data_IF_619561177203
#
_entry.id   IF_619561177203
#
_cell.length_a   1.000
_cell.length_b   1.000
_cell.length_c   1.000
_cell.angle_alpha   90.00
_cell.angle_beta   90.00
_cell.angle_gamma   90.00
#
_symmetry.space_group_name_H-M   'P 1'
#
loop_
_entity.id
_entity.type
_entity.pdbx_description
1 polymer ?
#
# COMPACT_ATOMS: atom_id res chain seq x y z
N UNK A 1 -17.33 1.98 -17.88
CA UNK A 1 -15.77 1.14 -18.34
C UNK A 1 -15.59 1.15 -19.74
N UNK A 2 -14.45 0.69 -20.82
CA UNK A 2 -14.62 0.82 -22.22
C UNK A 2 -14.91 -0.62 -22.25
N UNK A 3 -15.43 -0.46 -23.58
CA UNK A 3 -16.45 -2.30 -24.22
C UNK A 3 -14.94 -2.29 -24.92
N UNK A 4 -14.42 -3.73 -24.26
CA UNK A 4 -13.46 -4.19 -24.88
C UNK A 4 -13.47 -5.02 -26.30
N UNK A 5 -14.78 -5.09 -26.45
CA UNK A 5 -15.21 -6.15 -27.63
C UNK A 5 -15.14 -5.47 -28.71
N UNK A 6 -14.46 -4.28 -28.71
CA UNK A 6 -14.52 -3.30 -30.13
C UNK A 6 -12.84 -3.36 -30.37
N UNK A 7 -12.25 -3.92 -29.74
CA UNK A 7 -10.85 -4.36 -30.35
C UNK A 7 -10.32 -5.27 -29.87
N UNK A 8 -9.18 -5.55 -30.98
CA UNK A 8 -8.53 -6.80 -31.16
C UNK A 8 -7.27 -7.06 -29.95
N UNK A 9 -7.63 -7.66 -28.86
CA UNK A 9 -6.07 -8.05 -28.58
C UNK A 9 -5.35 -9.21 -28.48
N UNK A 10 -5.75 -9.64 -29.38
CA UNK A 10 -4.94 -11.16 -29.61
C UNK A 10 -3.52 -10.68 -29.66
N UNK A 11 -2.96 -10.03 -29.85
CA UNK A 11 -1.53 -8.86 -29.79
C UNK A 11 -0.91 -9.50 -28.36
N UNK A 12 -2.09 -9.29 -27.70
CA UNK A 12 -1.29 -8.68 -26.27
C UNK A 12 -0.53 -10.02 -25.60
N UNK A 13 0.94 -10.08 -25.02
CA UNK A 13 1.16 -11.01 -24.13
C UNK A 13 1.28 -10.95 -23.15
N UNK A 14 1.95 -10.28 -22.71
CA UNK A 14 2.08 -9.27 -21.30
C UNK A 14 1.48 -7.98 -20.58
N UNK A 15 0.77 -7.78 -19.72
CA UNK A 15 0.39 -6.21 -19.30
C UNK A 15 1.12 -6.98 -17.68
N UNK A 16 1.69 -5.43 -17.47
CA UNK A 16 2.10 -5.86 -15.88
C UNK A 16 1.78 -4.17 -15.44
N UNK A 17 1.16 -4.27 -14.40
CA UNK A 17 1.23 -3.12 -13.38
C UNK A 17 2.22 -3.01 -12.70
N UNK A 18 1.85 -2.04 -11.83
CA UNK A 18 3.09 -1.42 -10.46
C UNK A 18 3.67 -0.06 -10.83
N UNK A 19 3.76 0.57 -9.25
CA UNK A 19 3.68 1.99 -8.70
C UNK A 19 2.99 2.01 -7.80
N UNK A 20 1.75 1.45 -7.51
CA UNK A 20 0.96 1.72 -6.42
C UNK A 20 0.30 0.28 -6.14
N UNK A 21 -0.18 0.05 -5.01
CA UNK A 21 -1.08 -1.04 -5.18
C UNK A 21 -2.22 -1.16 -5.73
N UNK A 22 -2.98 -2.31 -6.42
CA UNK A 22 -4.38 -2.42 -6.58
C UNK A 22 -5.15 -2.96 -5.68
N UNK A 23 -6.31 -2.49 -5.38
CA UNK A 23 -7.59 -3.53 -4.56
C UNK A 23 -7.59 -4.86 -5.27
N UNK A 24 -7.83 -5.59 -4.35
CA UNK A 24 -7.81 -7.20 -5.11
C UNK A 24 -9.11 -7.42 -5.90
N UNK A 25 -10.17 -6.44 -5.90
CA UNK A 25 -10.80 -6.65 -6.91
C UNK A 25 -11.22 -6.23 -7.50
N UNK A 26 -10.49 -5.10 -8.44
CA UNK A 26 -9.67 -5.07 -9.62
C UNK A 26 -8.64 -5.93 -9.87
N UNK A 27 -7.52 -6.26 -9.60
CA UNK A 27 -7.09 -7.52 -9.79
C UNK A 27 -7.72 -8.68 -9.94
N UNK A 28 -8.26 -8.81 -9.59
CA UNK A 28 -9.42 -10.17 -10.16
C UNK A 28 -9.92 -9.89 -11.53
N UNK A 29 -10.43 -8.55 -11.35
CA UNK A 29 -11.24 -8.23 -12.71
C UNK A 29 -10.44 -8.61 -13.91
N UNK A 30 -9.69 -7.75 -13.80
CA UNK A 30 -8.23 -7.75 -14.71
C UNK A 30 -7.60 -9.21 -14.77
N UNK A 31 -7.44 -10.25 -14.01
CA UNK A 31 -6.99 -11.24 -14.36
C UNK A 31 -8.04 -12.42 -15.07
N UNK A 32 -10.13 -11.51 -14.36
CA UNK A 32 -10.73 -12.47 -15.55
C UNK A 32 -10.89 -11.68 -16.81
N UNK A 33 -10.53 -10.81 -17.12
CA UNK A 33 -10.56 -10.55 -18.30
C UNK A 33 -9.13 -10.40 -19.27
N UNK A 34 -8.36 -10.89 -18.79
CA UNK A 34 -7.05 -11.21 -19.09
C UNK A 34 -6.54 -12.11 -18.29
N UNK A 35 -6.61 -13.82 -18.49
CA UNK A 35 -6.42 -14.46 -17.78
C UNK A 35 -4.32 -14.71 -17.95
N UNK A 36 -3.95 -14.60 -19.02
CA UNK A 36 -2.87 -14.99 -19.23
C UNK A 36 -1.89 -13.66 -19.28
N UNK A 37 -1.86 -12.88 -19.09
CA UNK A 37 -1.52 -11.63 -19.30
C UNK A 37 -0.41 -10.91 -17.73
N UNK A 38 -1.46 -11.24 -16.28
CA UNK A 38 -1.34 -10.29 -15.45
C UNK A 38 -0.13 -10.63 -14.68
N UNK A 39 1.11 -9.42 -14.81
CA UNK A 39 1.88 -9.38 -14.05
C UNK A 39 2.30 -8.27 -13.07
N UNK A 40 2.47 -8.77 -11.81
CA UNK A 40 2.58 -7.68 -10.96
C UNK A 40 3.85 -7.03 -10.47
N UNK A 41 4.24 -6.28 -10.52
CA UNK A 41 5.83 -6.00 -10.20
C UNK A 41 5.70 -4.21 -9.12
N UNK A 42 7.04 -4.47 -8.17
CA UNK A 42 6.79 -4.22 -7.16
C UNK A 42 8.42 -3.29 -7.30
N UNK A 43 8.73 -1.91 -6.72
CA UNK A 43 9.75 -1.29 -6.96
C UNK A 43 9.87 0.08 -6.99
N UNK A 44 11.07 1.17 -6.93
CA UNK A 44 10.84 2.41 -6.58
C UNK A 44 12.17 3.16 -7.33
N UNK A 45 11.58 3.97 -7.60
CA UNK A 45 12.61 4.95 -8.56
C UNK A 45 14.38 4.54 -8.09
N UNK A 46 14.53 4.66 -6.96
CA UNK A 46 16.44 4.00 -6.69
C UNK A 46 16.55 2.20 -6.77
N UNK A 47 15.72 1.67 -7.36
CA UNK A 47 16.11 0.55 -7.63
C UNK A 47 15.15 -0.36 -9.15
N UNK A 48 14.19 0.18 -9.65
CA UNK A 48 13.48 -0.40 -10.69
C UNK A 48 12.71 -1.20 -10.32
N UNK A 49 12.82 -2.28 -11.59
CA UNK A 49 11.79 -3.65 -10.87
C UNK A 49 12.72 -4.42 -9.65
N UNK A 50 12.15 -4.58 -8.36
CA UNK A 50 12.61 -5.07 -6.85
C UNK A 50 11.98 -6.56 -6.34
N UNK A 51 10.88 -6.52 -6.88
CA UNK A 51 9.90 -7.77 -6.72
C UNK A 51 8.76 -8.09 -8.27
N UNK A 52 8.39 -9.31 -8.27
CA UNK A 52 7.63 -9.76 -9.32
C UNK A 52 6.83 -10.62 -9.17
N UNK A 53 5.47 -11.08 -8.90
CA UNK A 53 4.38 -11.56 -8.93
C UNK A 53 3.79 -12.19 -10.33
N UNK A 54 4.07 -13.24 -10.86
CA UNK A 54 3.19 -13.25 -12.12
C UNK A 54 1.47 -14.19 -11.85
N UNK A 55 0.84 -13.80 -12.16
CA UNK A 55 -0.51 -14.22 -11.32
C UNK A 55 -0.78 -14.75 -11.80
N UNK A 56 -0.46 -15.28 -13.02
CA UNK A 56 -1.01 -16.61 -14.15
C UNK A 56 -0.34 -17.99 -13.54
N UNK A 57 0.86 -17.78 -12.69
CA UNK A 57 1.23 -19.36 -12.04
C UNK A 57 1.02 -19.28 -10.47
N UNK A 58 0.96 -17.94 -10.48
CA UNK A 58 0.02 -18.15 -8.65
C UNK A 58 -0.62 -17.27 -8.60
N UNK A 59 -1.96 -17.44 -9.14
CA UNK A 59 -3.34 -17.03 -8.81
C UNK A 59 -3.86 -16.90 -7.02
N UNK A 60 -3.31 -17.71 -6.83
CA UNK A 60 -3.71 -18.21 -4.98
C UNK A 60 -2.56 -16.82 -3.91
N UNK A 61 -1.90 -15.80 -4.58
CA UNK A 61 -0.94 -15.16 -4.44
C UNK A 61 -1.36 -13.49 -4.48
N UNK A 62 -2.85 -13.17 -4.84
CA UNK A 62 -3.37 -12.00 -4.99
C UNK A 62 -2.98 -11.19 -3.68
N UNK A 63 -2.81 -9.72 -4.26
CA UNK A 63 -2.14 -8.92 -3.04
C UNK A 63 -0.51 -9.12 -2.58
N UNK A 64 0.35 -10.24 -3.47
CA UNK A 64 1.63 -10.00 -3.36
C UNK A 64 2.24 -9.43 -4.13
N UNK A 65 3.28 -8.86 -3.83
CA UNK A 65 4.17 -8.34 -5.19
C UNK A 65 5.28 -9.63 -5.53
N UNK A 66 4.56 -10.94 -5.06
CA UNK A 66 5.76 -11.69 -5.56
C UNK A 66 7.33 -11.95 -4.72
N UNK A 67 7.83 -12.61 -5.63
CA UNK A 67 9.12 -12.76 -5.14
C UNK A 67 10.17 -11.80 -5.78
N UNK A 68 11.95 -11.97 -5.22
CA UNK A 68 12.78 -11.22 -5.47
C UNK A 68 13.12 -11.14 -7.28
N UNK A 69 12.95 -10.41 -7.81
CA UNK A 69 12.92 -10.11 -9.54
C UNK A 69 14.53 -10.77 -9.27
N UNK A 70 14.36 -11.14 -11.17
CA UNK A 70 16.25 -11.33 -11.30
C UNK A 70 17.38 -10.40 -10.92
N UNK A 71 18.07 -11.34 -10.53
CA UNK A 71 19.77 -10.58 -9.93
C UNK A 71 18.92 -9.26 -8.87
N UNK A 72 18.39 -9.57 -7.95
CA UNK A 72 17.69 -8.51 -6.92
C UNK A 72 17.83 -9.73 -5.79
N UNK A 73 18.14 -9.06 -4.79
CA UNK A 73 18.00 -9.79 -3.32
C UNK A 73 17.20 -9.02 -2.49
N UNK A 74 15.87 -9.87 -1.74
CA UNK A 74 14.85 -9.24 -0.76
C UNK A 74 15.09 -9.35 0.29
N UNK A 75 15.17 -8.81 1.37
CA UNK A 75 14.86 -9.07 2.42
C UNK A 75 13.78 -8.22 3.94
N UNK A 76 13.04 -8.64 4.38
CA UNK A 76 12.24 -7.88 5.59
C UNK A 76 13.33 -8.20 6.53
N UNK A 77 13.55 -7.01 7.09
CA UNK A 77 14.45 -6.94 8.62
C UNK A 77 13.72 -6.23 9.45
N UNK A 78 13.98 -6.29 10.62
CA UNK A 78 13.42 -6.01 12.11
C UNK A 78 13.30 -4.58 11.45
N UNK A 79 11.87 -3.76 11.89
CA UNK A 79 11.89 -2.08 11.54
C UNK A 79 13.37 -1.10 12.38
N UNK A 80 13.61 -0.36 11.61
CA UNK A 80 14.69 0.42 12.50
C UNK A 80 15.93 -0.49 12.53
N UNK A 81 16.09 -1.61 11.91
CA UNK A 81 17.23 -2.02 11.72
C UNK A 81 18.49 -1.36 10.96
N UNK A 82 19.82 -1.88 11.50
CA UNK A 82 20.92 -0.93 10.86
C UNK A 82 21.27 -2.18 10.34
N UNK A 83 21.14 -3.45 10.83
CA UNK A 83 22.27 -4.54 9.94
C UNK A 83 21.60 -5.45 9.11
N UNK A 84 21.82 -5.67 7.83
CA UNK A 84 20.64 -6.24 6.94
C UNK A 84 20.69 -8.09 6.81
N UNK A 85 21.10 -8.51 8.00
CA UNK A 85 20.68 -9.91 8.63
C UNK A 85 19.85 -9.93 9.95
N UNK A 86 19.15 -8.91 10.29
CA UNK A 86 18.57 -8.87 10.94
C UNK A 86 17.40 -8.79 10.60
N UNK A 87 16.76 -10.24 9.99
CA UNK A 87 15.99 -10.71 9.36
C UNK A 87 14.65 -11.30 10.23
N UNK A 88 13.20 -10.62 10.06
CA UNK A 88 12.21 -11.15 10.61
C UNK A 88 11.70 -12.45 10.37
N UNK A 89 11.15 -13.10 11.37
CA UNK A 89 10.54 -14.31 10.58
C UNK A 89 9.55 -14.45 9.29
N UNK A 90 9.15 -15.43 8.51
CA UNK A 90 7.59 -15.38 7.78
C UNK A 90 6.59 -15.22 8.76
N UNK A 91 5.94 -13.85 8.12
CA UNK A 91 4.49 -13.34 8.19
C UNK A 91 4.77 -12.41 9.56
N UNK A 92 6.04 -11.98 10.02
CA UNK A 92 6.20 -11.15 10.74
C UNK A 92 6.52 -9.69 9.71
N UNK A 93 5.59 -8.54 10.36
CA UNK A 93 6.43 -7.06 9.30
C UNK A 93 7.79 -6.53 9.48
N UNK A 94 8.07 -6.10 8.96
CA UNK A 94 9.42 -5.12 9.20
C UNK A 94 9.94 -4.32 7.60
N UNK A 95 10.81 -3.73 8.26
CA UNK A 95 11.63 -3.04 6.44
C UNK A 95 11.70 -3.76 4.91
N UNK A 96 11.42 -3.83 4.41
CA UNK A 96 12.00 -4.17 2.66
C UNK A 96 12.99 -3.48 2.36
N UNK A 97 14.10 -4.04 2.35
CA UNK A 97 15.66 -4.06 2.28
C UNK A 97 15.82 -5.23 0.44
N UNK A 98 16.06 -4.19 -0.42
CA UNK A 98 16.91 -4.75 -1.59
C UNK A 98 18.41 -4.41 -1.80
N UNK A 99 19.02 -5.36 -2.57
CA UNK A 99 20.10 -4.89 -3.46
C UNK A 99 20.58 -6.06 -4.50
N UNK A 100 21.35 -5.19 -4.83
CA UNK A 100 21.31 -5.58 -6.78
C UNK A 100 21.52 -4.37 -7.44
N UNK A 101 21.99 -4.89 -8.97
CA UNK A 101 22.52 -4.13 -10.03
C UNK A 101 22.03 -2.66 -10.47
N UNK A 102 20.37 -2.57 -10.25
CA UNK A 102 19.40 -1.74 -10.53
C UNK A 102 20.02 -0.86 -9.31
N UNK A 103 20.07 -1.31 -8.40
CA UNK A 103 20.03 -0.07 -7.26
C UNK A 103 20.88 1.00 -7.42
N UNK A 104 20.44 1.75 -7.21
CA UNK A 104 21.25 3.69 -7.51
C UNK A 104 22.50 3.61 -7.07
N UNK A 105 23.16 4.15 -7.37
CA UNK A 105 24.50 4.39 -6.86
C UNK A 105 24.50 5.58 -5.39
N UNK A 106 23.61 6.52 -5.66
CA UNK A 106 23.50 7.82 -4.81
C UNK A 106 22.12 8.77 -5.43
N UNK A 107 22.01 9.54 -4.16
CA UNK A 107 21.22 10.54 -4.35
C UNK A 107 22.04 12.02 -4.87
N UNK A 108 22.34 12.25 -5.80
CA UNK A 108 22.79 13.53 -6.80
C UNK A 108 22.97 14.64 -5.68
N UNK A 109 24.01 14.82 -5.52
CA UNK A 109 24.75 15.94 -4.22
C UNK A 109 23.83 15.91 -2.77
N UNK A 110 23.72 14.96 -2.57
CA UNK A 110 22.83 14.83 -1.13
C UNK A 110 23.28 13.29 0.09
N UNK A 111 24.49 13.48 -0.08
CA UNK A 111 25.80 12.23 0.80
C UNK A 111 24.59 12.02 2.12
N UNK A 112 23.95 12.42 2.94
CA UNK A 112 23.66 12.03 3.96
C UNK A 112 22.79 11.29 3.85
N UNK A 113 21.50 11.57 2.91
CA UNK A 113 20.13 10.92 2.35
C UNK A 113 20.79 9.43 1.88
N UNK A 114 21.29 9.68 1.26
CA UNK A 114 22.83 8.48 0.39
C UNK A 114 22.95 7.77 1.65
N UNK A 115 23.78 7.82 2.18
CA UNK A 115 24.11 7.08 3.40
C UNK A 115 23.16 6.41 4.14
N UNK A 116 22.05 7.41 4.94
CA UNK A 116 20.96 6.97 5.35
C UNK A 116 19.85 5.95 4.71
N UNK A 117 20.03 5.78 3.43
CA UNK A 117 19.20 4.79 2.69
C UNK A 117 19.95 3.54 2.38
N UNK A 118 21.43 3.47 1.54
CA UNK A 118 22.70 2.96 1.60
C UNK A 118 23.22 2.53 2.40
N UNK A 119 22.86 1.36 3.23
CA UNK A 119 24.01 0.68 4.70
C UNK A 119 23.98 -0.43 4.08
N UNK A 120 25.37 -0.73 4.31
CA UNK A 120 26.24 -2.06 4.13
C UNK A 120 25.82 -2.49 2.62
N UNK A 121 25.98 -1.79 1.60
CA UNK A 121 25.50 -2.68 0.51
C UNK A 121 23.78 -2.72 0.14
N UNK A 122 23.02 -2.78 1.23
CA UNK A 122 21.60 -2.38 0.63
C UNK A 122 20.48 -1.30 0.31
N UNK A 123 20.34 -1.39 -0.02
CA UNK A 123 19.11 -0.18 0.05
C UNK A 123 17.90 0.00 1.13
N UNK A 124 17.46 0.81 1.93
CA UNK A 124 16.69 0.87 2.91
C UNK A 124 15.32 1.19 2.25
N UNK A 125 14.22 0.46 2.17
CA UNK A 125 13.22 1.36 1.13
C UNK A 125 12.25 2.14 2.26
N UNK A 126 12.42 2.02 3.56
CA UNK A 126 11.36 2.65 4.24
C UNK A 126 9.85 1.80 4.11
N UNK A 127 9.66 1.24 3.24
CA UNK A 127 8.24 0.24 2.67
C UNK A 127 8.00 -0.48 3.80
N UNK A 128 7.31 -0.82 4.59
CA UNK A 128 6.49 -1.80 5.47
C UNK A 128 5.85 -3.18 4.83
N UNK A 129 6.86 -4.35 5.32
CA UNK A 129 6.43 -5.55 4.49
C UNK A 129 6.28 -6.78 5.12
N UNK A 130 5.87 -7.57 4.96
CA UNK A 130 6.14 -9.10 5.24
C UNK A 130 5.98 -10.25 4.30
N UNK A 131 6.97 -11.76 4.34
CA UNK A 131 6.63 -12.82 3.05
C UNK A 131 5.77 -13.86 4.00
N UNK A 132 5.59 -14.69 3.22
CA UNK A 132 5.42 -15.77 3.43
C UNK A 132 6.44 -16.71 3.54
N UNK A 133 6.03 -17.93 3.73
CA UNK A 133 6.98 -18.78 4.12
C UNK A 133 7.53 -19.77 2.47
N UNK A 134 6.78 -19.57 1.56
CA UNK A 134 7.79 -19.73 0.40
C UNK A 134 8.22 -18.10 -0.66
N UNK A 135 8.05 -17.31 0.41
CA UNK A 135 9.47 -16.15 -0.14
C UNK A 135 8.72 -15.01 -0.86
N UNK A 136 6.76 -15.05 -1.21
CA UNK A 136 6.16 -14.01 -1.53
C UNK A 136 5.95 -13.36 -0.30
N UNK A 137 6.19 -11.77 -1.22
CA UNK A 137 6.40 -10.57 -0.14
C UNK A 137 5.15 -9.62 -0.81
N UNK A 138 4.14 -9.42 0.69
CA UNK A 138 3.32 -8.44 0.58
C UNK A 138 4.00 -6.92 1.38
N UNK A 139 3.84 -6.27 0.46
CA UNK A 139 3.43 -4.91 1.04
C UNK A 139 2.68 -3.68 1.44
N UNK A 140 3.03 -3.57 2.67
CA UNK A 140 1.70 -2.90 3.24
C UNK A 140 1.97 -1.46 3.17
N UNK A 141 2.60 -0.74 2.17
CA UNK A 141 3.25 0.55 2.74
C UNK A 141 4.35 1.37 3.05
N UNK A 142 4.65 2.87 3.26
CA UNK A 142 5.25 3.47 3.34
C UNK A 142 5.77 3.61 5.68
N UNK A 143 6.44 2.72 5.86
CA UNK A 143 7.17 3.17 7.26
C UNK A 143 6.58 3.81 8.27
N UNK A 144 7.06 5.43 7.77
CA UNK A 144 6.29 6.69 7.88
C UNK A 144 4.80 6.94 8.15
N UNK A 145 3.98 6.19 7.16
CA UNK A 145 2.69 6.30 7.13
C UNK A 145 2.41 5.44 8.27
N UNK A 146 2.52 4.94 8.54
CA UNK A 146 1.85 3.79 9.79
C UNK A 146 1.59 4.36 10.56
N UNK A 147 0.25 4.22 10.92
CA UNK A 147 -0.87 5.05 12.14
C UNK A 147 -0.33 4.34 12.87
N UNK A 148 0.07 4.59 14.58
CA UNK A 148 0.13 4.90 15.89
C UNK A 148 -1.00 5.24 16.42
N UNK A 149 -1.72 3.52 17.06
CA UNK A 149 -3.28 4.47 17.54
C UNK A 149 -3.46 3.01 18.80
N UNK A 150 -3.00 4.31 19.84
CA UNK A 150 -3.16 3.16 20.94
C UNK A 150 -2.19 2.64 21.32
N UNK A 151 -0.55 2.30 20.87
CA UNK A 151 0.65 1.68 21.21
C UNK A 151 0.25 0.57 19.89
N UNK A 152 -0.69 0.24 18.88
CA UNK A 152 -0.55 -0.54 18.01
C UNK A 152 -0.38 0.28 16.62
N UNK A 153 0.06 -0.79 15.72
CA UNK A 153 0.71 -0.12 14.46
C UNK A 153 -0.83 -0.56 13.40
N UNK A 154 -1.04 0.37 12.89
CA UNK A 154 -2.04 0.17 11.50
C UNK A 154 -1.45 0.68 10.32
N UNK A 155 -1.75 -0.32 9.52
CA UNK A 155 -1.08 0.04 8.05
C UNK A 155 -2.36 0.89 6.58
N UNK A 156 -2.40 1.94 6.78
CA UNK A 156 -3.37 2.36 5.47
C UNK A 156 -3.95 1.59 5.04
N UNK A 157 -2.98 1.32 4.53
CA UNK A 157 -3.69 0.10 2.99
C UNK A 157 -4.28 -1.16 3.25
N UNK A 158 -4.30 -1.45 4.49
CA UNK A 158 -5.24 -2.91 5.15
C UNK A 158 -6.70 -2.42 5.64
N UNK A 159 -6.82 -1.02 5.75
CA UNK A 159 -8.12 -0.43 5.89
C UNK A 159 -8.46 -0.11 4.46
N UNK A 160 -7.92 0.69 3.89
CA UNK A 160 -8.33 0.87 2.37
C UNK A 160 -8.75 -0.13 1.64
N UNK A 161 -8.31 -1.43 1.88
CA UNK A 161 -8.39 -2.64 0.97
C UNK A 161 -10.22 -3.13 1.39
N UNK A 162 -10.56 -2.69 2.72
CA UNK A 162 -11.67 -3.36 2.55
C UNK A 162 -12.44 -1.94 2.41
N UNK A 163 -11.93 -1.01 2.83
CA UNK A 163 -13.02 0.01 1.87
C UNK A 163 -13.19 0.13 0.70
N UNK A 164 -12.18 -0.15 0.08
CA UNK A 164 -12.75 -0.25 -1.93
C UNK A 164 -12.95 -1.42 -2.18
N UNK A 165 -13.18 -2.73 -1.31
CA UNK A 165 -14.57 -3.94 -2.02
C UNK A 165 -15.82 -3.03 -1.67
N UNK A 166 -16.06 -1.91 -0.59
CA UNK A 166 -17.58 -1.66 -0.54
C UNK A 166 -17.68 -1.05 -1.99
N UNK A 167 -19.25 -1.39 -2.48
CA UNK A 167 -19.61 -0.60 -3.71
C UNK A 167 -20.07 0.87 -3.74
N UNK A 168 -20.57 1.43 -3.12
CA UNK A 168 -20.69 2.80 -3.12
C UNK A 168 -19.51 3.51 -2.87
N UNK A 169 -18.05 3.45 -2.36
CA UNK A 169 -17.22 4.33 -2.43
C UNK A 169 -16.18 4.32 -4.02
N UNK A 170 -15.93 4.81 -4.55
CA UNK A 170 -15.36 5.59 -5.43
C UNK A 170 -13.57 5.72 -5.32
N UNK A 171 -13.28 6.33 -4.23
CA UNK A 171 -11.92 6.39 -3.76
C UNK A 171 -11.67 6.59 -1.93
N UNK A 172 -10.87 5.76 -1.74
CA UNK A 172 -10.40 6.02 -0.38
C UNK A 172 -9.09 6.31 0.30
N UNK A 173 -8.78 7.03 0.97
CA UNK A 173 -7.52 7.20 1.78
C UNK A 173 -7.62 7.04 3.25
N UNK A 174 -6.83 6.04 4.23
CA UNK A 174 -6.86 6.10 5.29
C UNK A 174 -5.29 7.49 5.54
N UNK A 175 -5.52 7.78 6.83
CA UNK A 175 -4.80 9.01 7.73
C UNK A 175 -4.79 8.75 8.97
N UNK A 176 -3.47 8.96 10.00
CA UNK A 176 -3.85 9.09 11.39
C UNK A 176 -4.04 10.50 11.81
N UNK A 177 -4.73 10.92 12.43
CA UNK A 177 -5.28 12.14 13.14
C UNK A 177 -4.61 12.31 14.44
N UNK A 178 -3.95 13.51 14.91
CA UNK A 178 -3.73 13.50 16.17
C UNK A 178 -4.91 13.29 17.06
N UNK A 179 -4.54 12.60 18.25
CA UNK A 179 -5.63 12.19 19.43
C UNK A 179 -4.75 12.69 20.73
N UNK A 180 -5.87 13.07 21.68
CA UNK A 180 -5.30 13.05 22.68
C UNK A 180 -5.34 11.80 23.79
N UNK A 181 -6.03 10.98 23.55
CA UNK A 181 -6.26 9.75 24.24
C UNK A 181 -5.52 8.24 23.37
N UNK A 182 -4.96 8.31 21.93
CA UNK A 182 -4.67 7.53 21.39
C UNK A 182 -3.32 7.61 20.67
N UNK A 183 -2.64 8.91 20.81
CA UNK A 183 -1.52 9.77 20.13
C UNK A 183 -2.05 9.77 18.20
N UNK A 184 -2.25 8.64 17.80
CA UNK A 184 -3.47 9.23 16.64
C UNK A 184 -4.45 8.58 16.71
N UNK A 185 -5.78 8.88 16.03
CA UNK A 185 -6.57 8.28 15.93
C UNK A 185 -6.61 7.78 14.06
N UNK A 186 -7.61 6.86 13.91
CA UNK A 186 -7.29 5.87 12.27
C UNK A 186 -8.58 7.20 11.87
N UNK A 187 -8.24 8.01 10.93
CA UNK A 187 -9.50 8.35 9.69
C UNK A 187 -9.32 7.96 8.51
N UNK A 188 -10.58 7.86 7.69
CA UNK A 188 -10.64 7.51 6.20
C UNK A 188 -11.43 8.53 5.47
N UNK A 189 -10.66 9.15 4.50
CA UNK A 189 -11.25 10.25 3.57
C UNK A 189 -11.76 9.34 2.71
N UNK A 190 -13.07 9.78 2.08
CA UNK A 190 -14.30 8.81 1.38
C UNK A 190 -14.45 9.57 0.39
N UNK A 191 -14.52 9.32 -0.79
CA UNK A 191 -15.07 9.63 -2.55
C UNK A 191 -16.20 8.78 -2.36
N UNK A 192 -17.69 9.17 -2.39
CA UNK A 192 -18.75 8.19 -2.80
C UNK A 192 -18.75 8.20 -4.13
N UNK A 193 -19.31 7.83 -4.72
CA UNK A 193 -20.56 6.68 -5.59
C UNK A 193 -21.61 7.16 -5.10
N UNK A 194 -22.53 6.79 -4.29
CA UNK A 194 -23.75 6.87 -3.66
C UNK A 194 -23.67 8.23 -2.77
N UNK A 195 -24.48 9.29 -2.88
CA UNK A 195 -24.54 10.18 -2.18
C UNK A 195 -25.35 9.91 -0.52
N UNK A 196 -25.77 8.69 -0.82
CA UNK A 196 -26.62 8.54 0.21
C UNK A 196 -25.46 7.79 1.41
N UNK A 197 -24.23 7.55 1.22
CA UNK A 197 -23.53 6.86 1.80
C UNK A 197 -23.06 7.68 3.08
N UNK A 198 -23.41 7.04 4.09
CA UNK A 198 -22.90 7.36 5.56
C UNK A 198 -21.93 7.16 6.33
N UNK A 199 -21.42 7.69 7.30
CA UNK A 199 -20.24 7.03 8.37
C UNK A 199 -20.94 6.05 9.05
N UNK A 200 -21.88 6.00 9.63
CA UNK A 200 -22.66 4.59 10.14
C UNK A 200 -22.41 3.44 9.63
N UNK A 201 -22.81 3.79 8.34
CA UNK A 201 -22.83 2.55 7.29
C UNK A 201 -21.33 1.82 6.89
N UNK A 202 -20.60 2.83 6.75
CA UNK A 202 -19.42 2.81 6.75
C UNK A 202 -18.56 1.80 7.78
N UNK A 203 -18.79 2.35 9.28
CA UNK A 203 -18.34 1.98 10.22
C UNK A 203 -19.37 0.53 10.94
N UNK A 204 -20.24 0.11 10.42
CA UNK A 204 -21.09 -0.90 10.65
C UNK A 204 -20.12 -2.06 9.26
N UNK A 205 -20.00 -1.47 8.21
CA UNK A 205 -18.98 -2.20 6.93
C UNK A 205 -17.77 -2.96 7.29
N UNK A 206 -17.18 -2.18 7.90
CA UNK A 206 -15.66 -1.92 8.67
C UNK A 206 -15.95 -2.87 9.99
N UNK A 207 -16.82 -3.01 10.51
CA UNK A 207 -16.67 -3.86 12.19
C UNK A 207 -16.92 -5.14 11.51
N UNK A 208 -17.90 -5.40 10.51
CA UNK A 208 -18.65 -6.55 10.32
C UNK A 208 -17.52 -7.36 9.57
N UNK A 209 -16.48 -6.76 8.89
CA UNK A 209 -15.68 -7.14 8.04
C UNK A 209 -14.55 -8.61 8.48
N UNK A 210 -14.78 -9.50 8.42
CA UNK A 210 -13.21 -10.45 8.87
C UNK A 210 -11.83 -10.40 8.46
N UNK A 211 -11.36 -9.04 7.60
CA UNK A 211 -10.27 -9.28 7.02
C UNK A 211 -9.96 -7.29 7.76
N UNK A 212 -10.47 -7.17 9.26
CA UNK A 212 -10.35 -6.10 9.52
C UNK A 212 -10.31 -5.68 11.07
N UNK A 213 -9.47 -5.86 11.80
CA UNK A 213 -9.22 -6.06 13.30
C UNK A 213 -10.35 -4.33 13.68
N UNK A 214 -10.46 -4.81 14.79
CA UNK A 214 -11.64 -3.63 15.27
C UNK A 214 -10.78 -2.05 15.89
N UNK A 215 -9.59 -2.28 16.20
CA UNK A 215 -8.59 -1.41 16.84
C UNK A 215 -8.12 -0.12 15.14
N UNK A 216 -7.82 -1.27 14.48
CA UNK A 216 -8.01 -0.73 12.68
C UNK A 216 -8.92 0.27 12.18
N UNK A 217 -10.01 -0.21 12.38
CA UNK A 217 -11.36 0.24 12.17
C UNK A 217 -11.32 2.14 12.24
N UNK A 218 -11.40 2.82 10.98
CA UNK A 218 -11.71 4.29 11.43
C UNK A 218 -13.11 4.37 11.82
N UNK A 219 -12.20 5.21 12.64
CA UNK A 219 -13.17 6.47 13.80
C UNK A 219 -13.55 7.26 13.52
N UNK A 220 -13.11 8.00 12.27
CA UNK A 220 -13.62 9.32 11.74
C UNK A 220 -14.29 9.21 10.34
N UNK A 221 -14.81 9.42 9.40
CA UNK A 221 -15.10 9.21 8.14
C UNK A 221 -15.72 10.72 7.28
N UNK A 222 -14.43 11.08 6.72
CA UNK A 222 -14.46 12.45 5.55
C UNK A 222 -15.50 12.45 4.27
N UNK A 223 -15.72 12.59 4.03
CA UNK A 223 -16.40 12.94 2.79
C UNK A 223 -16.00 13.52 1.95
N UNK A 224 -15.41 13.52 0.79
CA UNK A 224 -14.51 14.50 0.35
C UNK A 224 -15.23 14.42 -1.32
N UNK A 225 -15.13 15.64 -2.56
CA UNK A 225 -15.25 15.32 -4.07
C UNK A 225 -14.06 14.58 -4.55
N UNK A 226 -12.92 14.72 -4.28
CA UNK A 226 -11.24 14.50 -4.30
C UNK A 226 -10.63 13.97 -3.35
N UNK A 227 -10.00 13.41 -3.22
CA UNK A 227 -8.68 12.85 -2.38
C UNK A 227 -7.26 13.76 -2.92
N UNK A 228 -6.93 14.32 -2.24
CA UNK A 228 -5.78 15.04 -2.76
C UNK A 228 -4.60 13.87 -3.82
N UNK A 229 -4.44 13.66 -4.61
CA UNK A 229 -3.55 12.90 -5.41
C UNK A 229 -2.38 13.74 -6.17
N UNK A 230 -1.37 12.93 -6.43
CA UNK A 230 -0.33 13.87 -7.39
C UNK A 230 -0.85 13.46 -8.82
N UNK A 231 0.28 13.94 -9.58
CA UNK A 231 0.15 13.68 -11.25
C UNK A 231 0.20 12.42 -11.61
N UNK A 232 0.26 11.36 -10.71
CA UNK A 232 0.76 9.90 -11.14
C UNK A 232 -0.27 9.29 -10.62
N UNK A 233 -1.41 10.16 -9.84
CA UNK A 233 -2.76 9.62 -9.18
C UNK A 233 -2.51 8.58 -7.58
N UNK A 234 -0.71 8.80 -7.23
CA UNK A 234 -0.34 8.81 -5.61
C UNK A 234 -1.08 9.39 -5.01
N UNK A 235 -1.89 9.24 -3.69
CA UNK A 235 -2.49 10.10 -2.73
C UNK A 235 -1.33 10.46 -2.37
N UNK A 236 -1.44 12.12 -2.10
CA UNK A 236 -0.65 13.01 -1.12
C UNK A 236 -1.07 12.71 0.10
N UNK A 237 -0.41 12.33 1.12
CA UNK A 237 -1.08 11.91 2.68
C UNK A 237 -0.79 13.18 3.68
N UNK A 238 0.27 13.86 3.11
CA UNK A 238 0.62 15.26 3.88
C UNK A 238 -0.27 16.36 3.42
N UNK A 239 -0.95 16.93 2.33
CA UNK A 239 -1.97 17.86 2.19
C UNK A 239 -3.21 16.62 2.64
N UNK A 240 -3.81 15.34 2.30
CA UNK A 240 -4.39 14.57 2.97
C UNK A 240 -5.25 15.10 4.39
N UNK A 241 -4.07 14.92 5.37
CA UNK A 241 -3.87 15.69 6.79
C UNK A 241 -4.40 16.41 7.05
N UNK A 242 -3.52 17.34 6.45
CA UNK A 242 -4.06 19.04 6.79
C UNK A 242 -4.93 19.48 6.30
N UNK A 243 -5.84 18.98 5.08
CA UNK A 243 -7.24 19.04 4.31
C UNK A 243 -8.35 18.46 5.62
N UNK A 244 -8.12 17.65 6.21
CA UNK A 244 -8.50 16.80 7.00
C UNK A 244 -8.63 17.59 8.27
N UNK A 245 -7.59 17.85 9.00
CA UNK A 245 -7.01 18.78 9.79
C UNK A 245 -8.06 20.38 9.79
N UNK A 246 -7.97 20.50 8.60
CA UNK A 246 -8.92 21.91 8.33
C UNK A 246 -10.12 22.10 8.62
N UNK A 247 -11.15 20.66 8.49
CA UNK A 247 -12.05 20.25 8.69
C UNK A 247 -12.82 20.08 9.81
N UNK A 248 -11.81 20.17 10.61
CA UNK A 248 -12.24 19.68 12.32
C UNK A 248 -12.73 21.21 13.30
N UNK A 249 -13.76 21.12 13.62
CA UNK A 249 -14.10 22.16 14.63
C UNK A 249 -13.55 21.90 15.96
N UNK A 250 -13.17 21.07 16.29
CA UNK A 250 -12.56 20.39 17.66
C UNK A 250 -11.20 18.90 17.26
N UNK A 251 -10.72 18.98 18.55
CA UNK A 251 -9.44 17.68 18.37
C UNK A 251 -10.53 16.51 18.57
N UNK A 252 -9.99 15.69 17.60
CA UNK A 252 -9.94 13.97 18.19
C UNK A 252 -10.27 13.47 19.26
N UNK A 253 -10.78 12.79 20.07
CA UNK A 253 -10.51 12.27 20.82
C UNK A 253 -11.27 10.39 20.67
#
# INVERSE_FOLDING_TARGET
QADLSKYDLSSLRCGFYGGQTLADDVTRKCMTLFPDLFLNVYGFTEGLTVNACDYRRHPDKLGSVGQAAINMEVRIVRTGAIEPDDVVAPGEVGELIARGPSIMKEYFRQPERTAAALRKGWYFSGDAAYSDEAGFVTVMGRLDHTIKTGGENVHPSEVENVLFDHHAIADAAVVGLPSSKWGQVVCAAITPKDPELTADALDQYCRESPDLADFKRPRHYFFLDEIPSNSTGKVERGRLKEKLLGLLERPLD
#
